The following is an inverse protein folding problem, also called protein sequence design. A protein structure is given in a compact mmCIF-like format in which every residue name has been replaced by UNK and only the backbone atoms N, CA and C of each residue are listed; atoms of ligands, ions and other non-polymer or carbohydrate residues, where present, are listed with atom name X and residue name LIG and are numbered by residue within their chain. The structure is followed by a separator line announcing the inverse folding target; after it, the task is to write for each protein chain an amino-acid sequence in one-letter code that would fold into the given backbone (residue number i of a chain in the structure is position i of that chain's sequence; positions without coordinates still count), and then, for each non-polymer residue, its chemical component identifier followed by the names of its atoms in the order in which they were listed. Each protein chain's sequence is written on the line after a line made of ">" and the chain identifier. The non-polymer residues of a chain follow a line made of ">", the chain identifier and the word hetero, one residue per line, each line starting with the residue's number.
data_IF_813051436137
#
_entry.id   IF_813051436137
#
_cell.length_a   1.000
_cell.length_b   1.000
_cell.length_c   1.000
_cell.angle_alpha   90.00
_cell.angle_beta   90.00
_cell.angle_gamma   90.00
#
_symmetry.space_group_name_H-M   'P 1'
#
loop_
_entity.id
_entity.type
_entity.pdbx_description
1 polymer ?
#
# COMPACT_ATOMS: atom_id res chain seq x y z
N UNK A 1 12.41 1.34 10.35
CA UNK A 1 12.47 2.24 9.96
C UNK A 1 12.14 3.69 11.17
N UNK A 2 12.65 4.35 10.06
CA UNK A 2 12.56 5.94 10.98
C UNK A 2 11.19 6.79 11.29
N UNK A 3 10.45 6.46 10.03
CA UNK A 3 9.01 6.83 10.26
C UNK A 3 8.38 5.73 10.25
N UNK A 4 7.28 5.73 11.03
CA UNK A 4 6.11 5.04 11.14
C UNK A 4 4.51 5.97 11.02
N UNK A 5 3.21 5.09 10.31
CA UNK A 5 2.50 5.57 11.00
C UNK A 5 1.31 5.11 11.70
N UNK A 6 1.14 5.34 12.65
CA UNK A 6 0.21 5.07 14.25
C UNK A 6 -1.47 4.97 13.22
N UNK A 7 -1.44 3.54 13.40
CA UNK A 7 -3.42 3.25 12.06
C UNK A 7 -4.06 3.62 13.94
N UNK A 8 -5.28 3.59 13.69
CA UNK A 8 -6.55 4.23 14.32
C UNK A 8 -6.59 2.84 15.91
N UNK A 9 -6.30 1.78 15.55
CA UNK A 9 -6.44 0.49 16.49
C UNK A 9 -5.21 0.62 17.13
N UNK A 10 -4.12 1.59 16.96
CA UNK A 10 -2.96 1.99 17.55
C UNK A 10 -1.59 1.25 16.98
N UNK A 11 -1.65 0.09 16.10
CA UNK A 11 -0.94 -0.75 15.51
C UNK A 11 0.12 0.63 14.75
N UNK A 12 1.44 0.27 14.54
CA UNK A 12 2.35 0.87 13.82
C UNK A 12 2.94 -0.12 13.44
N UNK A 13 2.95 0.99 12.13
CA UNK A 13 3.47 0.12 10.83
C UNK A 13 4.62 0.87 10.37
N UNK A 14 5.56 0.52 9.54
CA UNK A 14 6.40 0.87 8.69
C UNK A 14 6.04 2.06 7.47
N UNK A 15 6.17 3.41 7.46
CA UNK A 15 5.72 4.12 6.81
C UNK A 15 5.85 3.64 4.82
N UNK A 16 7.22 3.35 5.05
CA UNK A 16 7.13 2.12 3.76
C UNK A 16 7.26 0.67 4.18
N UNK A 17 6.22 0.25 2.48
CA UNK A 17 6.06 -1.30 2.73
C UNK A 17 6.51 -1.48 1.66
N UNK A 18 6.62 -2.77 1.52
CA UNK A 18 6.49 -3.63 -0.11
C UNK A 18 5.43 -4.49 -0.68
N UNK A 19 5.31 -3.42 -2.47
CA UNK A 19 3.99 -3.95 -2.67
C UNK A 19 4.42 -5.17 -3.80
N UNK A 20 3.75 -6.80 -4.20
CA UNK A 20 4.21 -7.14 -4.51
C UNK A 20 3.78 -7.40 -6.30
N UNK A 21 3.12 -6.69 -6.94
CA UNK A 21 2.08 -6.11 -7.59
C UNK A 21 3.17 -6.53 -9.05
N UNK A 22 2.72 -7.65 -10.03
CA UNK A 22 3.72 -8.38 -10.63
C UNK A 22 4.69 -9.51 -10.52
N UNK A 23 4.78 -9.53 -9.16
CA UNK A 23 5.99 -10.55 -8.83
C UNK A 23 5.18 -12.36 -8.66
N UNK A 24 6.41 -12.81 -8.46
CA UNK A 24 6.01 -14.53 -9.07
C UNK A 24 5.47 -15.23 -9.98
N UNK A 25 5.41 -13.96 -10.99
CA UNK A 25 4.81 -14.58 -12.25
C UNK A 25 5.90 -14.92 -13.11
N UNK A 26 7.03 -14.27 -13.19
CA UNK A 26 8.34 -14.97 -14.00
C UNK A 26 9.17 -16.06 -13.42
N UNK A 27 8.74 -17.40 -13.73
CA UNK A 27 9.56 -18.29 -12.83
C UNK A 27 11.42 -18.13 -13.08
N UNK A 28 11.69 -17.34 -13.98
CA UNK A 28 13.49 -17.02 -14.00
C UNK A 28 14.05 -15.81 -13.22
N UNK A 29 13.19 -14.86 -12.90
CA UNK A 29 13.05 -13.64 -11.73
C UNK A 29 12.38 -14.65 -10.33
N UNK A 30 12.13 -15.66 -10.02
CA UNK A 30 11.97 -15.98 -8.67
C UNK A 30 12.94 -15.42 -7.45
N UNK A 31 14.51 -16.43 -7.91
CA UNK A 31 15.45 -15.99 -6.73
C UNK A 31 15.66 -15.11 -6.38
N UNK A 32 15.77 -13.54 -7.85
CA UNK A 32 16.15 -12.30 -7.34
C UNK A 32 14.52 -11.98 -6.78
N UNK A 33 13.63 -12.23 -7.32
CA UNK A 33 12.22 -11.52 -6.67
C UNK A 33 12.16 -12.09 -4.88
N UNK A 34 12.14 -13.10 -4.27
CA UNK A 34 12.71 -13.66 -3.45
C UNK A 34 13.89 -13.04 -2.14
N UNK A 35 14.89 -12.65 -2.92
CA UNK A 35 16.53 -11.79 -2.39
C UNK A 35 15.72 -10.42 -2.03
N UNK A 36 14.80 -9.92 -3.18
CA UNK A 36 14.50 -8.50 -2.91
C UNK A 36 13.15 -8.67 -1.54
N UNK A 37 12.35 -9.38 -1.37
CA UNK A 37 11.53 -9.06 -0.06
C UNK A 37 12.09 -9.55 0.88
N UNK A 38 13.20 -10.53 1.11
CA UNK A 38 13.78 -10.67 2.04
C UNK A 38 14.97 -8.97 2.80
N UNK A 39 15.46 -8.96 1.87
CA UNK A 39 16.11 -7.34 1.97
C UNK A 39 15.48 -6.50 2.56
N UNK A 40 14.93 -6.46 1.97
CA UNK A 40 13.27 -4.91 1.83
C UNK A 40 12.98 -5.24 3.39
N UNK A 41 12.67 -6.55 3.89
CA UNK A 41 12.12 -6.83 5.50
C UNK A 41 12.81 -6.67 6.30
N UNK A 42 14.60 -7.17 5.86
CA UNK A 42 15.63 -6.73 7.03
C UNK A 42 15.80 -5.51 6.74
N UNK A 43 15.55 -4.83 6.19
CA UNK A 43 16.25 -2.76 6.23
C UNK A 43 14.79 -2.69 6.90
N UNK A 44 13.59 -3.38 7.15
CA UNK A 44 12.59 -2.74 7.97
C UNK A 44 11.16 -2.49 7.23
N UNK A 45 11.49 -2.73 6.25
CA UNK A 45 10.22 -2.40 5.21
C UNK A 45 8.88 -3.98 5.95
N UNK A 46 8.68 -4.27 7.26
CA UNK A 46 7.90 -4.68 7.48
C UNK A 46 6.32 -5.72 7.00
N UNK A 47 5.56 -4.21 6.31
CA UNK A 47 4.88 -4.08 5.77
C UNK A 47 4.49 -4.91 4.11
N UNK A 48 3.57 -5.97 3.92
CA UNK A 48 4.11 -6.47 2.75
C UNK A 48 2.52 -6.70 2.04
N UNK A 49 2.65 -5.63 1.17
CA UNK A 49 1.04 -5.65 0.56
C UNK A 49 1.02 -6.65 -0.95
N UNK A 50 -0.03 -7.38 -1.03
CA UNK A 50 -0.10 -8.51 -2.02
C UNK A 50 -1.90 -8.71 -2.33
N UNK A 51 -2.47 -9.51 -3.11
CA UNK A 51 -3.69 -9.76 -3.32
C UNK A 51 -3.70 -11.09 -4.13
N UNK A 52 -4.98 -11.54 -3.92
CA UNK A 52 -5.09 -12.98 -4.79
C UNK A 52 -5.28 -12.61 -6.31
N UNK A 53 -5.42 -11.75 -6.57
CA UNK A 53 -5.21 -11.42 -8.41
C UNK A 53 -4.01 -11.37 -8.44
N UNK A 54 -3.13 -11.12 -8.18
CA UNK A 54 -1.83 -10.49 -8.32
C UNK A 54 -1.14 -12.04 -9.40
N UNK A 55 -0.44 -12.19 -10.29
CA UNK A 55 -0.65 -13.46 -10.70
C UNK A 55 -1.35 -14.66 -10.23
N UNK A 56 -2.44 -14.11 -10.20
CA UNK A 56 -3.58 -15.49 -9.82
C UNK A 56 -3.22 -16.26 -8.53
N UNK A 57 -2.71 -15.35 -7.90
CA UNK A 57 -2.22 -15.41 -6.14
C UNK A 57 -0.80 -16.31 -6.24
N UNK A 58 0.33 -16.31 -7.35
CA UNK A 58 1.52 -16.17 -7.32
C UNK A 58 2.35 -15.35 -6.74
N UNK A 59 1.88 -14.39 -6.56
CA UNK A 59 2.53 -13.31 -5.50
C UNK A 59 2.45 -13.70 -4.03
N UNK A 60 1.05 -14.21 -3.40
CA UNK A 60 1.00 -14.70 -2.20
C UNK A 60 1.99 -15.77 -2.08
N UNK A 61 2.01 -16.61 -3.06
CA UNK A 61 2.95 -18.04 -2.90
C UNK A 61 4.27 -17.80 -3.02
N UNK A 62 4.79 -16.75 -3.99
CA UNK A 62 6.50 -16.20 -3.78
C UNK A 62 6.37 -15.43 -2.14
N UNK A 63 5.22 -15.12 -1.12
CA UNK A 63 5.74 -14.01 -0.64
C UNK A 63 5.27 -15.25 0.69
N UNK A 64 4.54 -16.44 0.86
CA UNK A 64 5.22 -17.73 1.36
C UNK A 64 5.96 -17.93 1.76
N UNK A 65 7.11 -18.26 0.52
CA UNK A 65 8.42 -18.73 0.15
C UNK A 65 9.67 -17.69 0.81
N UNK A 66 9.30 -16.62 0.84
CA UNK A 66 10.24 -15.50 1.44
C UNK A 66 10.22 -15.64 3.01
N UNK A 67 9.35 -15.56 3.55
CA UNK A 67 8.80 -15.99 4.95
C UNK A 67 9.30 -17.28 5.57
N UNK A 68 9.01 -18.22 5.04
CA UNK A 68 10.09 -19.21 5.19
C UNK A 68 11.51 -18.96 5.51
N UNK A 69 12.64 -18.17 5.06
CA UNK A 69 13.11 -17.64 5.68
C UNK A 69 13.58 -16.20 6.22
N UNK A 70 12.59 -15.43 6.21
CA UNK A 70 12.58 -14.58 7.49
C UNK A 70 12.15 -14.60 8.71
N UNK A 71 11.18 -16.21 8.79
CA UNK A 71 10.65 -16.19 9.93
C UNK A 71 11.98 -17.34 10.79
N UNK A 72 12.98 -17.46 10.33
CA UNK A 72 13.95 -18.19 11.24
C UNK A 72 14.75 -17.13 11.91
N UNK A 73 14.65 -15.89 11.61
CA UNK A 73 15.45 -14.56 11.81
C UNK A 73 14.54 -13.21 12.88
N UNK A 74 13.25 -13.61 12.27
CA UNK A 74 12.26 -13.06 13.24
C UNK A 74 10.74 -13.48 13.19
N UNK A 75 9.97 -13.07 14.74
CA UNK A 75 9.00 -13.34 14.63
C UNK A 75 7.77 -12.81 13.59
N UNK A 76 6.44 -13.61 13.62
CA UNK A 76 5.46 -13.29 12.39
C UNK A 76 5.06 -12.09 12.90
N UNK A 77 4.85 -12.01 13.95
CA UNK A 77 4.22 -10.43 14.68
C UNK A 77 5.03 -9.28 14.60
N UNK A 78 6.23 -9.21 14.01
CA UNK A 78 6.98 -8.26 13.49
C UNK A 78 6.63 -8.15 12.23
N UNK A 79 6.04 -8.73 11.41
CA UNK A 79 5.52 -8.62 9.94
C UNK A 79 3.90 -8.41 10.10
N UNK A 80 3.59 -7.04 8.83
CA UNK A 80 2.14 -6.39 8.67
C UNK A 80 2.20 -7.18 7.38
N UNK A 81 0.76 -7.86 7.58
CA UNK A 81 0.58 -8.86 5.88
C UNK A 81 -0.84 -7.98 5.34
N UNK A 82 -0.13 -7.61 4.57
CA UNK A 82 -1.90 -7.57 3.61
C UNK A 82 -2.04 -8.37 2.75
N UNK A 83 -3.71 -8.36 2.28
CA UNK A 83 -3.90 -8.97 0.82
C UNK A 83 -5.46 -8.53 0.45
N UNK A 84 -5.81 -8.80 -0.74
CA UNK A 84 -7.15 -7.93 -0.88
C UNK A 84 -7.79 -9.67 -1.78
N UNK A 85 -9.20 -8.93 -1.52
CA UNK A 85 -10.32 -10.02 -1.75
C UNK A 85 -10.91 -9.17 -3.44
N UNK A 86 -10.84 -9.74 -4.44
CA UNK A 86 -11.63 -9.23 -5.76
C UNK A 86 -12.88 -8.75 -5.59
N UNK A 87 -13.84 -8.02 -6.36
CA UNK A 87 -15.03 -8.07 -6.06
C UNK A 87 -16.38 -8.82 -6.43
N UNK A 88 -16.05 -9.64 -7.09
CA UNK A 88 -17.00 -10.73 -7.39
C UNK A 88 -16.54 -11.74 -6.05
N UNK A 89 -15.84 -11.79 -5.33
CA UNK A 89 -15.97 -12.39 -4.31
C UNK A 89 -16.02 -12.30 -2.90
N UNK A 90 -16.57 -10.71 -3.15
CA UNK A 90 -17.02 -9.79 -1.84
C UNK A 90 -18.21 -9.65 -1.23
N UNK A 91 -19.33 -10.97 -1.79
CA UNK A 91 -20.50 -11.33 -1.22
C UNK A 91 -20.67 -12.08 -0.41
N UNK A 92 -21.91 -12.32 0.55
CA UNK A 92 -21.95 -13.12 1.21
C UNK A 92 -21.49 -14.86 1.09
N UNK A 93 -20.74 -15.23 2.26
CA UNK A 93 -20.06 -16.61 2.18
C UNK A 93 -19.06 -16.40 1.52
N UNK A 94 -18.50 -15.70 0.55
CA UNK A 94 -17.92 -15.70 -0.74
C UNK A 94 -16.03 -15.12 -0.09
N UNK A 95 -16.15 -14.32 0.57
CA UNK A 95 -15.21 -13.60 1.24
C UNK A 95 -14.45 -14.36 2.48
N UNK A 96 -15.25 -15.02 2.56
CA UNK A 96 -14.33 -16.43 3.49
C UNK A 96 -13.28 -17.27 2.76
N UNK A 97 -14.29 -18.21 2.28
CA UNK A 97 -13.64 -18.43 0.95
C UNK A 97 -12.13 -17.95 0.26
N UNK A 98 -12.51 -16.66 -0.50
CA UNK A 98 -11.65 -16.59 -1.10
C UNK A 98 -10.62 -16.06 0.34
N UNK A 99 -10.38 -15.72 1.36
CA UNK A 99 -9.63 -15.55 2.77
C UNK A 99 -9.15 -16.89 3.04
N UNK A 100 -9.62 -17.80 2.92
CA UNK A 100 -9.22 -19.25 3.43
C UNK A 100 -8.01 -19.57 2.02
N UNK A 101 -8.62 -19.33 0.90
CA UNK A 101 -7.45 -19.64 -0.33
C UNK A 101 -6.55 -18.65 -0.10
N UNK A 102 -6.06 -17.52 0.16
CA UNK A 102 -5.25 -16.04 0.61
C UNK A 102 -4.15 -16.89 1.81
N UNK A 103 -5.31 -17.16 2.87
CA UNK A 103 -4.27 -17.98 4.07
C UNK A 103 -3.99 -19.16 4.03
N UNK A 104 -4.14 -20.05 2.71
CA UNK A 104 -3.54 -21.08 2.43
C UNK A 104 -1.80 -20.81 1.29
N UNK A 105 -2.39 -20.21 0.75
CA UNK A 105 -1.36 -19.73 -0.27
C UNK A 105 -0.20 -18.70 0.15
N UNK A 106 -0.41 -17.89 1.19
CA UNK A 106 0.48 -17.25 2.09
C UNK A 106 0.64 -18.37 3.30
N UNK A 107 0.57 -18.79 3.61
CA UNK A 107 0.51 -20.24 4.86
C UNK A 107 0.96 -19.77 5.99
N UNK A 108 -0.35 -18.75 6.06
CA UNK A 108 -0.22 -18.03 7.68
C UNK A 108 -2.04 -18.23 8.05
N UNK A 109 -1.83 -18.48 9.12
CA UNK A 109 -3.41 -18.37 9.79
C UNK A 109 -4.64 -16.94 9.96
N UNK A 110 -3.70 -16.05 10.12
CA UNK A 110 -4.34 -14.15 10.26
C UNK A 110 -3.59 -13.77 9.16
N UNK A 111 -4.58 -12.64 8.48
CA UNK A 111 -3.82 -11.61 7.68
C UNK A 111 -3.90 -10.60 9.40
N UNK A 112 -3.08 -9.36 8.95
CA UNK A 112 -3.12 -8.15 9.66
C UNK A 112 -4.26 -7.55 9.20
N UNK A 113 -4.03 -7.40 7.92
CA UNK A 113 -5.21 -6.51 6.68
C UNK A 113 -5.55 -6.96 6.02
N UNK A 114 -7.06 -7.12 5.66
CA UNK A 114 -7.55 -7.43 4.30
C UNK A 114 -8.55 -6.55 3.79
N UNK A 115 -7.90 -6.15 2.32
CA UNK A 115 -9.00 -4.92 1.82
C UNK A 115 -9.70 -5.91 0.61
N UNK A 116 -10.64 -4.84 0.46
CA UNK A 116 -11.91 -4.89 -0.55
C UNK A 116 -11.32 -4.02 -1.62
N UNK A 117 -10.37 -4.74 -2.79
CA UNK A 117 -9.65 -4.52 -3.58
C UNK A 117 -10.38 -3.11 -4.65
N UNK A 118 -11.43 -3.12 -4.72
CA UNK A 118 -12.44 -2.07 -5.37
C UNK A 118 -13.93 -2.12 -4.84
N UNK A 119 -14.70 -0.96 -5.27
CA UNK A 119 -15.77 -1.01 -5.42
C UNK A 119 -16.88 -1.92 -6.17
N UNK A 120 -17.37 -3.19 -6.18
CA UNK A 120 -18.02 -4.09 -6.53
C UNK A 120 -19.33 -3.59 -6.77
N UNK A 121 -20.26 -4.61 -7.64
CA UNK A 121 -21.93 -4.75 -7.55
C UNK A 121 -22.51 -5.25 -6.38
N UNK A 122 -21.80 -5.90 -5.34
CA UNK A 122 -22.78 -6.34 -3.98
C UNK A 122 -22.64 -5.45 -3.05
N UNK A 123 -23.74 -4.80 -2.50
CA UNK A 123 -24.43 -4.00 -1.37
C UNK A 123 -23.31 -3.65 -0.25
N UNK A 124 -22.94 -2.71 -0.24
CA UNK A 124 -21.73 -2.52 1.07
C UNK A 124 -22.03 -3.34 2.31
N UNK A 125 -23.41 -2.93 3.11
CA UNK A 125 -23.48 -3.72 4.12
C UNK A 125 -23.43 -5.01 4.25
N UNK A 126 -23.79 -6.04 2.69
CA UNK A 126 -23.29 -7.48 2.48
C UNK A 126 -21.94 -7.63 2.74
N UNK A 127 -21.14 -6.63 2.07
CA UNK A 127 -19.52 -6.61 2.03
C UNK A 127 -18.95 -6.46 3.46
N UNK A 128 -19.40 -5.22 4.11
CA UNK A 128 -18.93 -4.72 5.38
C UNK A 128 -18.99 -5.90 6.67
N UNK A 129 -20.52 -6.74 6.51
CA UNK A 129 -20.83 -8.13 7.52
C UNK A 129 -20.51 -8.95 7.15
N UNK A 130 -19.72 -9.21 6.07
CA UNK A 130 -18.55 -10.65 5.62
C UNK A 130 -17.15 -10.00 6.24
N UNK A 131 -16.79 -8.88 6.19
CA UNK A 131 -15.41 -8.52 6.95
C UNK A 131 -15.74 -8.78 8.05
N UNK A 132 -16.42 -7.96 8.81
CA UNK A 132 -16.66 -8.33 10.51
C UNK A 132 -16.49 -9.66 10.78
N UNK A 133 -17.80 -10.48 10.28
CA UNK A 133 -17.95 -11.89 10.34
C UNK A 133 -16.72 -12.53 10.59
N UNK A 134 -15.49 -12.11 9.52
CA UNK A 134 -14.16 -13.06 9.34
C UNK A 134 -13.44 -12.21 10.14
N UNK A 135 -13.39 -11.12 10.35
CA UNK A 135 -12.33 -10.05 11.75
C UNK A 135 -13.10 -11.07 12.99
N UNK A 136 -14.31 -10.97 13.18
CA UNK A 136 -14.94 -11.59 14.23
C UNK A 136 -14.23 -13.63 14.61
N UNK A 137 -13.94 -14.12 13.31
CA UNK A 137 -13.84 -16.01 13.71
C UNK A 137 -12.14 -15.82 13.74
N UNK A 138 -11.54 -14.50 13.70
CA UNK A 138 -9.69 -14.10 13.51
C UNK A 138 -9.32 -14.65 12.67
N UNK A 139 -9.69 -14.67 11.68
CA UNK A 139 -9.05 -14.67 10.07
C UNK A 139 -8.38 -13.50 9.71
N UNK A 140 -8.64 -12.65 10.09
CA UNK A 140 -7.98 -11.30 10.08
C UNK A 140 -8.00 -10.27 11.32
N UNK A 141 -7.06 -9.62 11.27
CA UNK A 141 -7.06 -8.47 12.47
C UNK A 141 -7.87 -7.22 12.42
N UNK A 142 -7.92 -6.71 10.99
CA UNK A 142 -8.02 -5.75 10.51
C UNK A 142 -8.62 -5.66 9.37
N UNK A 143 -9.91 -4.67 8.91
CA UNK A 143 -9.80 -5.04 7.04
C UNK A 143 -10.22 -3.48 6.81
N UNK A 144 -9.85 -2.83 5.65
CA UNK A 144 -9.93 -1.56 4.79
C UNK A 144 -10.47 -1.76 3.09
N UNK A 145 -10.33 -1.10 2.68
CA UNK A 145 -10.66 -0.43 1.40
C UNK A 145 -9.85 -0.37 0.16
N UNK A 146 -9.79 -0.75 -0.53
CA UNK A 146 -9.14 -0.01 -2.15
C UNK A 146 -9.88 0.47 -3.26
N UNK A 147 -9.00 1.30 -3.84
CA UNK A 147 -9.87 2.11 -4.88
C UNK A 147 -11.36 2.82 -4.67
N UNK A 148 -11.41 3.29 -3.38
CA UNK A 148 -12.57 4.00 -2.96
C UNK A 148 -12.70 5.73 -3.04
N UNK A 149 -13.55 6.50 -3.64
CA UNK A 149 -13.48 8.08 -3.82
C UNK A 149 -14.34 8.43 -2.66
N UNK A 150 -13.99 9.83 -2.69
CA UNK A 150 -14.85 10.48 -1.66
C UNK A 150 -16.68 9.92 -1.32
N UNK A 151 -17.04 9.88 -2.65
CA UNK A 151 -18.42 9.38 -2.71
C UNK A 151 -18.75 7.57 -2.06
N UNK A 152 -17.66 6.86 -2.28
CA UNK A 152 -17.89 5.71 -1.95
C UNK A 152 -17.43 5.51 -0.36
N UNK A 153 -16.74 6.43 0.03
CA UNK A 153 -16.39 6.35 1.60
C UNK A 153 -17.20 6.66 2.09
N UNK A 154 -18.30 7.95 1.77
CA UNK A 154 -18.91 9.06 2.25
C UNK A 154 -20.46 7.55 2.53
N UNK A 155 -20.71 6.46 1.64
CA UNK A 155 -21.24 5.45 1.43
C UNK A 155 -21.23 4.31 2.72
N UNK A 156 -20.08 4.23 2.46
CA UNK A 156 -19.28 2.90 3.23
C UNK A 156 -19.38 3.39 4.48
N UNK A 157 -19.25 4.87 5.38
CA UNK A 157 -19.32 5.56 6.18
C UNK A 157 -20.46 5.05 6.94
N UNK A 158 -21.29 5.57 5.80
CA UNK A 158 -23.01 5.33 6.05
C UNK A 158 -23.48 4.01 6.64
N UNK A 159 -22.48 3.01 6.28
CA UNK A 159 -22.98 1.57 6.12
C UNK A 159 -22.76 1.02 7.55
N UNK A 160 -23.48 0.01 7.87
CA UNK A 160 -22.86 -0.49 9.71
C UNK A 160 -22.07 -0.77 9.61
N UNK A 161 -21.50 -0.45 10.76
CA UNK A 161 -19.64 -1.57 10.92
C UNK A 161 -18.43 -0.78 9.85
N UNK A 162 -19.08 0.34 8.79
CA UNK A 162 -18.15 0.32 7.61
C UNK A 162 -17.06 1.79 8.67
N UNK A 163 -17.95 2.14 9.42
CA UNK A 163 -16.77 3.14 10.42
C UNK A 163 -15.28 2.12 10.72
N UNK A 164 -15.74 1.21 10.88
CA UNK A 164 -14.42 0.42 11.43
C UNK A 164 -13.31 -0.61 9.90
N UNK A 165 -13.41 1.01 8.90
CA UNK A 165 -12.23 0.67 7.99
C UNK A 165 -11.19 1.34 8.18
N UNK A 166 -10.32 0.87 8.20
CA UNK A 166 -9.19 1.30 9.05
C UNK A 166 -8.17 2.19 7.58
N UNK A 167 -8.10 1.45 6.91
CA UNK A 167 -7.32 2.00 5.42
C UNK A 167 -8.08 2.15 4.44
N UNK A 168 -7.28 3.27 3.78
CA UNK A 168 -8.14 3.24 1.93
C UNK A 168 -6.88 3.09 1.33
N UNK A 169 -6.35 2.09 -0.35
CA UNK A 169 -5.36 2.28 -0.75
C UNK A 169 -6.32 2.58 -1.84
N UNK A 170 -5.12 3.72 -2.47
CA UNK A 170 -5.15 4.50 -3.48
C UNK A 170 -3.86 4.89 -4.26
N UNK A 171 -4.12 5.46 -5.61
CA UNK A 171 -2.92 5.87 -6.29
C UNK A 171 -2.71 6.67 -5.90
N UNK A 172 -1.45 6.83 -5.57
CA UNK A 172 -1.02 8.26 -4.90
C UNK A 172 0.60 8.38 -4.89
N UNK A 173 1.21 9.62 -5.75
CA UNK A 173 2.34 10.55 -6.08
C UNK A 173 2.66 11.34 -6.37
N UNK A 174 3.34 12.72 -6.63
CA UNK A 174 3.90 13.51 -6.96
C UNK A 174 3.12 14.06 -8.49
N UNK A 175 2.93 13.05 -9.34
CA UNK A 175 2.34 13.75 -10.43
C UNK A 175 0.96 13.14 -10.47
N UNK A 176 0.02 12.84 -9.52
CA UNK A 176 -0.95 12.13 -9.46
C UNK A 176 -1.57 12.20 -8.01
N UNK A 177 -2.24 13.79 -7.67
CA UNK A 177 -2.40 14.69 -6.69
C UNK A 177 -3.98 14.60 -6.01
N UNK A 178 -4.91 14.25 -7.00
CA UNK A 178 -6.02 13.98 -7.27
C UNK A 178 -6.98 13.99 -5.84
N UNK A 179 -6.53 13.31 -5.12
CA UNK A 179 -6.71 12.73 -3.93
C UNK A 179 -6.99 14.14 -2.71
N UNK A 180 -6.17 14.88 -2.80
CA UNK A 180 -5.38 15.74 -1.92
C UNK A 180 -6.76 16.70 -2.08
N UNK A 181 -7.44 17.12 -2.79
CA UNK A 181 -8.75 17.72 -2.90
C UNK A 181 -9.76 17.64 -2.02
N UNK A 182 -10.38 15.99 -1.70
CA UNK A 182 -11.55 15.72 -0.98
C UNK A 182 -11.43 14.74 -0.50
N UNK A 183 -10.70 13.48 -1.07
CA UNK A 183 -10.82 12.64 -0.28
C UNK A 183 -9.62 12.00 0.67
N UNK A 184 -8.31 12.84 0.60
CA UNK A 184 -7.31 12.76 1.56
C UNK A 184 -7.58 13.26 2.79
N UNK A 185 -8.55 14.99 3.28
CA UNK A 185 -9.30 15.81 3.84
C UNK A 185 -9.91 15.30 4.69
N UNK A 186 -11.05 14.16 3.93
CA UNK A 186 -12.20 13.30 4.85
C UNK A 186 -11.50 12.25 5.25
N UNK A 187 -10.35 11.50 4.91
CA UNK A 187 -9.68 10.46 5.63
C UNK A 187 -8.95 10.91 6.93
N UNK A 188 -8.36 12.06 7.24
CA UNK A 188 -7.82 12.33 7.62
C UNK A 188 -8.58 12.77 8.94
N UNK A 189 -9.76 13.09 8.42
CA UNK A 189 -10.80 13.85 9.47
C UNK A 189 -11.57 12.73 9.98
N UNK A 190 -11.85 11.33 9.14
CA UNK A 190 -12.19 9.94 9.82
C UNK A 190 -10.94 9.17 10.30
N UNK A 191 -9.99 9.82 10.49
CA UNK A 191 -8.64 8.50 11.08
C UNK A 191 -8.82 7.35 9.88
N UNK A 192 -8.99 7.24 8.78
CA UNK A 192 -8.44 6.20 7.88
C UNK A 192 -7.38 6.39 7.31
N UNK A 193 -6.47 5.83 7.21
CA UNK A 193 -5.32 5.75 7.08
C UNK A 193 -4.94 5.46 5.03
N UNK A 194 -3.71 6.15 5.01
CA UNK A 194 -3.69 6.40 3.24
C UNK A 194 -2.55 5.12 3.12
N UNK A 195 -3.23 4.23 2.24
CA UNK A 195 -1.87 3.00 1.68
C UNK A 195 -1.69 3.70 0.14
N UNK A 196 -0.37 4.49 0.00
CA UNK A 196 -0.40 5.10 -1.40
C UNK A 196 0.62 3.55 -2.13
N UNK A 197 -0.47 3.00 -2.84
CA UNK A 197 0.26 2.17 -4.28
C UNK A 197 0.58 2.70 -5.44
N UNK A 198 1.16 2.52 -6.35
CA UNK A 198 2.66 3.23 -7.15
C UNK A 198 3.03 4.75 -7.03
N UNK A 199 3.64 4.12 -5.76
CA UNK A 199 4.24 5.78 -4.90
C UNK A 199 5.21 6.25 -6.33
N UNK A 200 5.59 5.30 -6.60
CA UNK A 200 7.07 5.71 -7.82
C UNK A 200 6.06 6.39 -9.21
N UNK A 201 5.22 6.19 -9.43
CA UNK A 201 4.26 6.50 -10.89
C UNK A 201 4.52 5.17 -11.41
N UNK A 202 4.06 4.84 -12.45
CA UNK A 202 4.22 3.63 -13.32
C UNK A 202 4.71 3.97 -14.52
N UNK A 203 5.09 2.74 -15.21
CA UNK A 203 6.31 2.97 -16.31
C UNK A 203 5.47 3.67 -17.67
N UNK A 204 5.91 4.10 -18.32
CA UNK A 204 5.48 4.96 -19.41
C UNK A 204 6.40 6.72 -19.20
N UNK A 205 5.49 7.20 -20.54
CA UNK A 205 5.61 8.60 -20.19
C UNK A 205 5.52 9.72 -19.03
N UNK A 206 5.10 9.43 -18.28
CA UNK A 206 4.33 10.34 -16.68
C UNK A 206 5.85 9.57 -15.73
N UNK A 207 6.29 8.61 -15.91
CA UNK A 207 7.27 8.16 -15.14
C UNK A 207 8.58 8.55 -15.58
N UNK A 208 8.88 8.66 -16.82
CA UNK A 208 10.00 9.47 -17.57
C UNK A 208 10.11 10.86 -17.02
N UNK A 209 8.82 11.31 -17.47
CA UNK A 209 8.66 12.93 -17.04
C UNK A 209 9.09 13.22 -15.85
N UNK A 210 9.15 12.14 -14.20
CA UNK A 210 9.42 12.87 -13.02
C UNK A 210 10.62 12.51 -13.10
N UNK A 211 11.11 11.15 -13.17
CA UNK A 211 12.46 10.84 -13.54
C UNK A 211 13.52 12.24 -13.78
N UNK A 212 13.28 12.89 -15.17
CA UNK A 212 14.26 13.76 -15.59
C UNK A 212 13.59 15.30 -15.09
N UNK A 213 12.84 15.23 -14.14
CA UNK A 213 12.31 16.44 -13.76
C UNK A 213 12.96 17.67 -12.88
N UNK A 214 13.61 18.92 -13.45
CA UNK A 214 14.56 19.49 -12.82
C UNK A 214 14.42 19.96 -11.14
N UNK A 215 13.43 19.90 -10.87
CA UNK A 215 13.36 20.19 -9.42
C UNK A 215 13.48 19.02 -8.65
N UNK A 216 13.18 17.87 -9.53
CA UNK A 216 13.42 16.39 -8.54
C UNK A 216 14.61 15.90 -8.76
N UNK A 217 15.15 15.99 -9.86
CA UNK A 217 16.95 15.79 -9.90
C UNK A 217 17.92 16.85 -9.11
N UNK A 218 17.17 17.81 -9.04
CA UNK A 218 18.06 18.98 -8.24
C UNK A 218 17.88 18.63 -6.59
N UNK A 219 16.81 18.30 -6.24
CA UNK A 219 16.53 17.93 -4.62
C UNK A 219 17.47 15.96 -4.34
N UNK A 220 17.10 15.45 -5.94
CA UNK A 220 18.08 14.23 -5.58
C UNK A 220 19.98 14.40 -5.62
N UNK A 221 20.07 15.58 -5.90
CA UNK A 221 21.68 15.85 -5.69
C UNK A 221 21.76 16.57 -4.65
N UNK A 222 21.36 17.46 -4.26
CA UNK A 222 21.37 17.71 -2.98
C UNK A 222 21.22 17.32 -1.68
N UNK A 223 20.28 16.28 -1.72
CA UNK A 223 19.98 15.09 -0.68
C UNK A 223 21.39 13.46 -0.65
N UNK A 224 22.06 13.99 -1.53
CA UNK A 224 22.87 12.54 -2.30
C UNK A 224 22.27 11.30 -2.59
N UNK A 225 20.71 11.44 -3.14
CA UNK A 225 19.81 10.40 -3.37
C UNK A 225 19.79 9.88 -4.71
N UNK A 226 18.62 9.33 -5.24
CA UNK A 226 17.69 9.05 -6.51
C UNK A 226 16.48 10.09 -6.43
N UNK A 227 16.38 10.22 -7.80
CA UNK A 227 14.62 10.47 -7.64
C UNK A 227 13.43 9.81 -6.92
N UNK A 228 13.46 8.54 -7.36
CA UNK A 228 12.33 7.54 -6.38
C UNK A 228 12.73 7.81 -5.00
N UNK A 229 13.82 7.90 -4.17
CA UNK A 229 14.08 8.26 -2.44
C UNK A 229 13.54 9.42 -2.50
N UNK A 230 13.59 10.61 -3.68
CA UNK A 230 12.86 12.00 -3.31
C UNK A 230 11.33 12.05 -3.16
N UNK A 231 10.64 10.82 -3.96
CA UNK A 231 9.28 10.94 -4.46
C UNK A 231 8.90 10.22 -2.89
N UNK A 232 9.74 9.04 -2.93
CA UNK A 232 9.06 8.09 -1.60
C UNK A 232 9.05 8.83 -0.78
N UNK A 233 10.24 10.18 -0.08
CA UNK A 233 10.36 10.77 0.51
C UNK A 233 9.39 11.51 0.90
N UNK A 234 8.80 12.07 0.14
CA UNK A 234 7.72 13.11 -0.41
C UNK A 234 6.43 12.48 0.18
N UNK A 235 6.14 11.10 -0.36
CA UNK A 235 4.88 10.38 0.12
C UNK A 235 4.80 10.27 1.18
N UNK A 236 5.57 10.19 2.15
CA UNK A 236 5.35 9.75 3.50
C UNK A 236 5.50 10.84 4.73
N UNK A 237 5.80 12.15 3.88
CA UNK A 237 6.31 13.21 4.84
C UNK A 237 5.30 13.87 5.98
N UNK A 238 4.02 12.95 5.98
CA UNK A 238 2.53 13.60 6.72
C UNK A 238 2.65 12.73 8.36
N UNK A 239 3.19 11.39 7.96
CA UNK A 239 3.51 10.51 9.05
C UNK A 239 1.88 9.79 9.23
N UNK A 240 1.56 9.69 7.85
CA UNK A 240 0.04 9.44 7.57
C UNK A 240 -0.28 8.25 7.01
N UNK A 241 0.90 8.50 5.54
CA UNK A 241 0.79 7.83 4.21
C UNK A 241 1.62 6.34 4.44
N UNK A 242 1.26 5.50 4.08
CA UNK A 242 1.89 4.22 3.78
C UNK A 242 2.31 4.01 2.42
N UNK A 243 3.20 4.02 1.82
CA UNK A 243 3.73 4.09 0.50
C UNK A 243 4.28 2.21 0.54
N UNK A 244 4.13 2.35 -0.75
CA UNK A 244 4.04 0.52 -0.80
C UNK A 244 4.85 0.97 -2.43
N UNK A 245 5.84 0.79 -2.41
CA UNK A 245 6.68 0.67 -3.92
C UNK A 245 6.96 -0.82 -4.01
N UNK A 246 6.66 -0.98 -5.19
CA UNK A 246 7.40 -2.41 -5.37
C UNK A 246 8.72 -2.59 -6.96
N UNK A 247 9.43 -3.43 -5.83
CA UNK A 247 10.72 -3.99 -7.15
C UNK A 247 10.79 -5.44 -6.77
N UNK A 248 10.99 -6.09 -8.00
CA UNK A 248 11.97 -7.21 -8.01
C UNK A 248 13.22 -7.79 -8.10
N UNK A 249 14.16 -6.49 -7.38
CA UNK A 249 15.49 -6.38 -7.28
C UNK A 249 16.32 -6.01 -6.10
N UNK A 250 16.59 -6.56 -5.08
CA UNK A 250 17.07 -6.03 -3.92
C UNK A 250 17.83 -5.17 -3.59
N UNK A 251 18.62 -4.50 -4.51
CA UNK A 251 19.52 -3.49 -4.80
C UNK A 251 18.28 -2.12 -5.07
N UNK A 252 17.46 -2.28 -5.56
CA UNK A 252 16.52 -0.61 -5.34
C UNK A 252 15.32 -0.92 -4.52
N UNK A 253 15.09 -2.09 -3.90
CA UNK A 253 14.12 -2.08 -2.67
C UNK A 253 15.00 -1.56 -1.85
N UNK A 254 16.26 -2.00 -1.32
CA UNK A 254 16.93 -0.96 0.03
C UNK A 254 17.29 0.49 -0.95
N UNK A 255 16.98 1.14 -2.08
CA UNK A 255 17.11 1.91 -2.54
C UNK A 255 16.07 2.65 -2.15
N UNK A 256 14.53 2.12 -2.19
CA UNK A 256 13.09 2.53 -1.71
C UNK A 256 13.81 2.97 -0.22
N UNK A 257 14.16 1.88 0.48
CA UNK A 257 14.19 1.67 1.57
C UNK A 257 14.95 2.85 2.28
N UNK A 258 15.91 3.18 1.92
CA UNK A 258 16.84 4.57 1.68
C UNK A 258 16.47 5.71 2.18
N UNK A 259 14.76 5.91 1.54
CA UNK A 259 14.06 7.15 1.33
C UNK A 259 13.80 7.33 3.26
N UNK A 260 13.42 6.71 3.88
CA UNK A 260 13.28 6.48 4.80
C UNK A 260 14.23 7.58 5.86
N UNK A 261 15.23 8.16 5.32
CA UNK A 261 16.46 8.57 6.04
C UNK A 261 16.11 9.94 5.57
N UNK A 262 15.81 10.76 4.61
CA UNK A 262 15.58 11.72 3.70
C UNK A 262 14.23 11.96 4.24
N UNK A 263 14.77 13.92 5.56
CA UNK A 263 13.69 14.29 5.86
C UNK A 263 13.93 15.64 4.55
N UNK A 264 12.68 16.13 3.98
CA UNK A 264 12.84 16.99 2.89
C UNK A 264 12.65 18.38 3.58
N UNK A 265 12.70 20.39 3.64
CA UNK A 265 13.22 21.16 3.76
C UNK A 265 11.32 21.41 3.70
N UNK A 266 11.37 22.57 4.42
CA UNK A 266 9.86 23.16 4.02
C UNK A 266 10.03 23.67 2.76
N UNK A 267 11.17 24.40 2.36
CA UNK A 267 11.35 25.10 0.49
C UNK A 267 11.18 24.08 0.05
N UNK A 268 11.76 22.78 -0.05
CA UNK A 268 11.86 21.58 -0.83
C UNK A 268 10.16 21.21 -0.95
N UNK A 269 9.06 21.21 -0.17
CA UNK A 269 8.33 20.96 -0.47
C UNK A 269 7.18 21.57 -1.21
N UNK A 270 7.87 23.29 -0.78
CA UNK A 270 7.25 24.16 -1.75
C UNK A 270 7.50 24.39 -2.58
N UNK A 271 8.85 23.81 -3.57
CA UNK A 271 9.57 23.71 -4.99
C UNK A 271 8.61 22.60 -5.52
N UNK A 272 8.35 21.34 -4.61
CA UNK A 272 7.59 20.75 -5.32
C UNK A 272 5.96 20.76 -5.66
N UNK A 273 5.57 21.57 -4.82
CA UNK A 273 4.53 22.25 -4.76
C UNK A 273 4.31 23.40 -6.08
N UNK A 274 5.24 24.21 -6.21
CA UNK A 274 5.06 24.30 -7.45
C UNK A 274 4.99 24.29 -8.66
N UNK A 275 5.42 22.78 -9.10
CA UNK A 275 6.55 22.16 -9.64
C UNK A 275 4.94 21.05 -10.27
N UNK A 276 4.41 20.78 -9.17
CA UNK A 276 3.55 19.65 -9.34
C UNK A 276 2.07 20.23 -8.43
N UNK A 277 1.28 21.27 -8.90
CA UNK A 277 0.27 21.73 -8.31
C UNK A 277 -0.98 21.22 -7.44
N UNK A 278 -0.96 21.33 -6.26
CA UNK A 278 -2.39 20.41 -5.99
C UNK A 278 -3.37 20.64 -6.46
N UNK A 279 -4.35 19.88 -6.50
CA UNK A 279 -5.60 20.28 -7.17
C UNK A 279 -6.54 21.04 -6.95
N UNK A 280 -6.88 22.13 -7.60
CA UNK A 280 -7.72 23.19 -7.28
C UNK A 280 -9.31 22.75 -7.31
N UNK A 281 -10.06 21.70 -7.95
CA UNK A 281 -11.04 21.13 -7.88
C UNK A 281 -11.17 19.85 -8.13
N UNK A 282 -12.21 18.85 -7.61
CA UNK A 282 -12.42 17.25 -7.80
C UNK A 282 -12.27 16.99 -9.05
N UNK A 283 -11.70 15.94 -8.91
CA UNK A 283 -10.70 14.88 -9.94
C UNK A 283 -11.20 13.40 -9.95
N UNK A 284 -11.12 12.90 -10.71
CA UNK A 284 -11.73 11.45 -11.03
C UNK A 284 -10.22 10.48 -10.02
N UNK A 285 -11.22 9.67 -9.43
CA UNK A 285 -9.54 8.87 -8.86
C UNK A 285 -8.51 8.30 -10.28
N UNK A 286 -7.57 8.26 -9.85
CA UNK A 286 -6.62 7.56 -10.58
C UNK A 286 -6.58 6.58 -10.09
N UNK A 287 -6.76 5.04 -11.43
CA UNK A 287 -6.79 4.24 -10.66
C UNK A 287 -6.12 3.18 -12.30
N UNK A 288 -5.24 2.05 -11.81
CA UNK A 288 -4.61 1.29 -12.29
C UNK A 288 -4.90 -0.15 -12.44
#
# INVERSE_FOLDING_TARGET
>A
MKHTVTLRNRDQVPALGIGTWYLGEDRTKRKQELESLKEGVHAGMTLIDTAEMYGSGKAEFLVKEAMRDILKEMKREELYLVSKVLPNHAGKGRIETALDNTLMRMGVEQLDLYLYHWRGSYPLEETVAEFERVKKAGKIKEWGVSNFDIDDMEELWETPGGQNCLVNQVLYHIGSRGIEYSLLPWMREHEVALMSYCPLAQAGTLKRGLMTHPVLVGLAEKYNATVEQIMLAWNIRDGYTIAIPRSGKAEHTLQNAGADLITLSEEDYQAIDRAFPKPVRKEYLDMQ
#
